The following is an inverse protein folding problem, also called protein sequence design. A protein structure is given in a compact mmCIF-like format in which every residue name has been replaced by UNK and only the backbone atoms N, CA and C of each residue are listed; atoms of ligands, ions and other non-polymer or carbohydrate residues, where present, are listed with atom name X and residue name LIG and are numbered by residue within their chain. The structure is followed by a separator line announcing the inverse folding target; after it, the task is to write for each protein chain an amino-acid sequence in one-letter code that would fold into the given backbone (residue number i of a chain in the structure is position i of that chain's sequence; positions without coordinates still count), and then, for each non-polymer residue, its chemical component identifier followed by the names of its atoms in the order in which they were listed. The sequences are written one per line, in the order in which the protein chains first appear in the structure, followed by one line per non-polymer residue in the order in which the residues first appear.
data_IF_518627178519
#
_entry.id   IF_518627178519
#
_cell.length_a   1.000
_cell.length_b   1.000
_cell.length_c   1.000
_cell.angle_alpha   90.00
_cell.angle_beta   90.00
_cell.angle_gamma   90.00
#
_symmetry.space_group_name_H-M   'P 1'
#
loop_
_entity.id
_entity.type
_entity.pdbx_description
1 polymer ?
#
# COMPACT_ATOMS: atom_id res chain seq x y z
N UNK A 1 17.89 -31.63 2.21
CA UNK A 1 19.40 -31.40 1.91
C UNK A 1 20.14 -29.77 1.71
N UNK A 2 18.97 -28.82 1.35
CA UNK A 2 19.47 -27.29 1.14
C UNK A 2 19.30 -26.55 2.03
N UNK A 3 18.52 -26.55 2.92
CA UNK A 3 17.80 -25.67 4.00
C UNK A 3 18.98 -26.02 5.17
N UNK A 4 19.32 -27.28 5.45
CA UNK A 4 20.32 -27.42 6.23
C UNK A 4 22.37 -26.35 5.93
N UNK A 5 22.38 -26.61 4.56
CA UNK A 5 23.49 -26.27 3.51
C UNK A 5 23.16 -24.29 3.87
N UNK A 6 22.35 -23.68 3.76
CA UNK A 6 21.75 -22.72 3.82
C UNK A 6 21.73 -22.11 4.98
N UNK A 7 21.57 -22.58 6.44
CA UNK A 7 21.35 -22.46 7.66
C UNK A 7 23.21 -22.78 7.73
N UNK A 8 24.21 -23.88 7.45
CA UNK A 8 25.38 -23.56 8.26
C UNK A 8 26.02 -22.58 7.38
N UNK A 9 25.84 -22.29 6.07
CA UNK A 9 26.48 -20.42 5.70
C UNK A 9 25.96 -19.77 6.59
N UNK A 10 24.70 -19.49 7.09
CA UNK A 10 24.13 -18.18 7.97
C UNK A 10 25.00 -18.27 9.35
N UNK A 11 24.75 -19.10 9.24
CA UNK A 11 25.57 -19.88 10.88
C UNK A 11 27.27 -19.16 10.71
N UNK A 12 28.00 -19.72 10.06
CA UNK A 12 29.72 -19.75 9.45
C UNK A 12 29.71 -17.78 9.21
N UNK A 13 28.61 -17.47 8.94
CA UNK A 13 28.59 -15.98 8.36
C UNK A 13 28.64 -14.89 9.32
N UNK A 14 27.50 -15.33 10.19
CA UNK A 14 27.33 -14.72 11.78
C UNK A 14 28.55 -14.92 12.54
N UNK A 15 28.90 -15.86 12.46
CA UNK A 15 30.03 -16.45 13.32
C UNK A 15 31.04 -15.51 13.03
N UNK A 16 31.77 -15.25 12.10
CA UNK A 16 32.75 -14.70 11.25
C UNK A 16 32.56 -13.16 11.54
N UNK A 17 31.51 -12.60 11.41
CA UNK A 17 30.77 -11.20 11.66
C UNK A 17 30.96 -11.26 13.21
N UNK A 18 30.77 -11.64 14.11
CA UNK A 18 30.63 -11.66 15.26
C UNK A 18 32.68 -11.85 16.08
N UNK A 19 33.33 -12.69 15.44
CA UNK A 19 34.61 -12.17 15.72
C UNK A 19 35.20 -11.28 15.54
N UNK A 20 34.85 -11.22 14.17
CA UNK A 20 35.18 -9.58 13.70
C UNK A 20 35.08 -8.64 14.59
N UNK A 21 33.68 -8.73 15.21
CA UNK A 21 33.23 -7.26 15.96
C UNK A 21 34.04 -7.72 17.48
N UNK A 22 34.75 -8.77 17.98
CA UNK A 22 34.69 -9.55 19.41
C UNK A 22 36.30 -8.95 19.21
N UNK A 23 37.08 -9.06 17.88
CA UNK A 23 38.31 -8.93 17.81
C UNK A 23 39.05 -6.94 18.01
N UNK A 24 37.63 -6.44 17.51
CA UNK A 24 38.11 -5.03 17.68
C UNK A 24 37.48 -3.94 19.13
N UNK A 25 37.08 -4.52 19.94
CA UNK A 25 36.28 -4.23 21.24
C UNK A 25 37.03 -4.23 22.35
N UNK A 26 37.42 -4.07 23.23
CA UNK A 26 37.44 -4.14 24.82
C UNK A 26 36.83 -4.46 25.85
N UNK A 27 36.10 -5.40 25.70
CA UNK A 27 35.37 -6.07 26.49
C UNK A 27 35.34 -5.80 28.61
N UNK A 28 36.09 -4.79 28.74
CA UNK A 28 36.50 -5.02 29.83
C UNK A 28 35.11 -4.57 31.32
N UNK A 29 34.48 -3.56 30.63
CA UNK A 29 33.08 -2.91 30.98
C UNK A 29 31.61 -2.67 30.15
N UNK A 30 30.50 -2.92 30.78
CA UNK A 30 29.54 -2.64 29.99
C UNK A 30 29.08 -0.94 30.31
N UNK A 31 29.44 -0.57 28.96
CA UNK A 31 28.91 0.87 28.98
C UNK A 31 27.56 1.19 28.36
N UNK A 32 27.01 1.96 28.22
CA UNK A 32 25.89 2.33 27.08
C UNK A 32 26.16 2.60 26.06
N UNK A 33 27.06 3.03 25.37
CA UNK A 33 27.88 3.21 24.07
C UNK A 33 28.71 1.71 23.55
N UNK A 34 29.09 0.44 24.39
CA UNK A 34 29.20 -0.51 23.58
C UNK A 34 27.93 -1.08 23.76
N UNK A 35 26.86 -1.11 24.54
CA UNK A 35 25.72 -1.53 24.16
C UNK A 35 25.06 -1.48 23.26
N UNK A 36 24.91 -0.41 22.56
CA UNK A 36 24.84 0.19 21.11
C UNK A 36 25.75 -0.53 20.40
N UNK A 37 26.94 -0.57 20.37
CA UNK A 37 27.74 -0.67 19.33
C UNK A 37 27.37 -2.20 19.38
N UNK A 38 27.17 -3.42 20.24
CA UNK A 38 27.08 -4.66 20.42
C UNK A 38 25.41 -4.91 19.65
N UNK A 39 24.72 -4.12 19.59
CA UNK A 39 23.43 -4.15 19.39
C UNK A 39 23.23 -3.98 17.66
N UNK A 40 24.32 -3.06 17.34
CA UNK A 40 24.52 -2.61 15.78
C UNK A 40 25.22 -3.65 15.04
N UNK A 41 25.93 -4.78 15.79
CA UNK A 41 27.24 -5.50 15.29
C UNK A 41 26.43 -6.74 15.30
N UNK A 42 25.23 -7.21 16.34
CA UNK A 42 24.14 -8.13 16.07
C UNK A 42 23.20 -7.94 14.98
N UNK A 43 22.50 -6.74 14.81
CA UNK A 43 22.14 -6.19 13.29
C UNK A 43 22.60 -6.71 11.99
N UNK A 44 23.74 -6.05 11.95
CA UNK A 44 24.96 -6.37 11.16
C UNK A 44 24.96 -7.83 10.39
N UNK A 45 25.43 -8.32 11.46
CA UNK A 45 25.96 -9.78 11.29
C UNK A 45 24.02 -10.68 11.07
N UNK A 46 23.39 -10.30 11.59
CA UNK A 46 22.30 -11.32 11.20
C UNK A 46 21.39 -10.90 10.05
N UNK A 47 21.79 -9.51 9.41
CA UNK A 47 21.36 -8.75 8.16
C UNK A 47 22.48 -10.04 6.58
N UNK A 48 23.44 -9.89 7.26
CA UNK A 48 24.55 -10.52 6.50
C UNK A 48 24.28 -11.89 5.73
N UNK A 49 24.10 -12.78 7.16
CA UNK A 49 23.67 -13.90 7.59
C UNK A 49 22.57 -14.46 6.79
N UNK A 50 21.51 -13.41 6.64
CA UNK A 50 20.25 -13.65 6.19
C UNK A 50 20.00 -13.60 4.69
N UNK A 51 20.87 -12.34 4.37
CA UNK A 51 20.96 -12.19 2.80
C UNK A 51 21.68 -13.74 2.35
N UNK A 52 23.22 -14.18 2.83
CA UNK A 52 23.89 -15.21 2.11
C UNK A 52 22.58 -16.01 1.77
N UNK A 53 22.17 -16.96 3.20
CA UNK A 53 21.41 -17.59 3.80
C UNK A 53 20.34 -17.95 2.47
N UNK A 54 19.82 -16.68 2.28
CA UNK A 54 18.31 -16.29 1.36
C UNK A 54 18.49 -16.31 -0.54
N UNK A 55 20.16 -15.86 -0.82
CA UNK A 55 20.42 -15.57 -1.40
C UNK A 55 20.67 -17.19 -2.02
N UNK A 56 21.39 -18.09 -1.15
CA UNK A 56 21.54 -19.55 -1.20
C UNK A 56 20.67 -20.15 -1.53
N UNK A 57 19.54 -20.18 -1.52
CA UNK A 57 18.62 -20.91 -0.53
C UNK A 57 17.48 -20.49 -2.13
N UNK A 58 17.55 -19.25 -2.66
CA UNK A 58 16.78 -18.71 -3.84
C UNK A 58 17.65 -19.25 -5.25
N UNK A 59 18.93 -19.06 -5.12
CA UNK A 59 20.04 -19.81 -6.25
C UNK A 59 19.76 -21.16 -6.37
N UNK A 60 19.60 -22.25 -5.34
CA UNK A 60 19.09 -23.66 -5.51
C UNK A 60 17.92 -23.88 -6.37
N UNK A 61 16.93 -23.36 -6.37
CA UNK A 61 15.59 -23.29 -7.04
C UNK A 61 16.06 -22.55 -8.80
N UNK A 62 17.15 -22.08 -8.96
CA UNK A 62 17.17 -22.10 -10.74
C UNK A 62 17.27 -23.42 -11.56
N UNK A 63 16.88 -23.39 -12.81
CA UNK A 63 16.46 -24.19 -13.31
C UNK A 63 18.32 -23.97 -14.20
N UNK A 64 19.08 -25.08 -14.02
CA UNK A 64 20.63 -25.10 -14.73
C UNK A 64 20.00 -25.95 -15.97
N UNK A 65 19.47 -26.44 -16.88
CA UNK A 65 18.88 -26.91 -18.12
C UNK A 65 19.41 -26.39 -19.20
N UNK A 66 20.08 -26.88 -20.17
CA UNK A 66 19.81 -26.27 -21.85
C UNK A 66 18.71 -25.69 -21.90
N UNK A 67 17.47 -26.62 -22.08
CA UNK A 67 16.41 -25.92 -23.14
C UNK A 67 15.36 -26.18 -21.93
N UNK A 68 14.65 -25.27 -22.39
CA UNK A 68 13.09 -25.67 -21.41
C UNK A 68 11.73 -25.38 -22.54
N UNK A 69 10.47 -26.16 -22.20
CA UNK A 69 9.85 -26.32 -23.22
C UNK A 69 8.44 -25.26 -22.28
N UNK A 70 7.88 -24.32 -22.59
CA UNK A 70 7.10 -23.50 -22.03
C UNK A 70 6.12 -22.94 -23.27
N UNK A 71 4.97 -23.33 -22.65
CA UNK A 71 3.49 -22.40 -23.40
C UNK A 71 3.96 -23.45 -25.12
N UNK A 72 4.63 -24.67 -25.14
CA UNK A 72 4.80 -25.32 -26.54
C UNK A 72 6.13 -24.77 -27.43
N UNK A 73 6.69 -23.75 -26.51
CA UNK A 73 7.93 -23.15 -27.23
C UNK A 73 8.89 -23.59 -26.45
N UNK A 74 10.08 -23.90 -27.59
CA UNK A 74 11.38 -24.13 -26.42
C UNK A 74 12.33 -23.02 -26.75
N UNK A 75 12.48 -23.04 -25.63
CA UNK A 75 13.21 -21.98 -25.17
C UNK A 75 15.13 -22.11 -25.21
N UNK A 76 16.12 -21.94 -24.90
CA UNK A 76 17.53 -22.54 -25.03
C UNK A 76 18.09 -21.22 -23.45
N UNK A 77 19.05 -21.72 -23.30
CA UNK A 77 19.85 -20.68 -22.08
C UNK A 77 20.77 -20.49 -22.65
N UNK A 78 20.43 -18.68 -22.59
CA UNK A 78 21.48 -17.93 -22.86
C UNK A 78 22.69 -17.54 -22.42
N UNK A 79 22.24 -17.01 -21.34
CA UNK A 79 23.28 -16.79 -20.47
C UNK A 79 22.69 -16.30 -19.28
N UNK A 80 23.88 -16.48 -17.69
CA UNK A 80 23.25 -16.13 -16.39
C UNK A 80 23.16 -14.70 -16.60
N UNK A 81 22.35 -13.81 -16.05
CA UNK A 81 22.16 -13.09 -15.83
C UNK A 81 22.42 -12.19 -14.02
N UNK A 82 23.00 -11.29 -13.96
CA UNK A 82 23.04 -11.00 -12.14
C UNK A 82 21.38 -10.09 -12.33
N UNK A 83 20.84 -10.24 -11.44
CA UNK A 83 19.71 -8.85 -10.71
C UNK A 83 19.67 -8.55 -9.09
N UNK A 84 19.63 -7.22 -9.01
CA UNK A 84 19.51 -7.09 -7.65
C UNK A 84 18.49 -7.14 -6.84
N UNK A 85 17.89 -7.47 -6.12
CA UNK A 85 16.46 -7.91 -5.40
C UNK A 85 16.36 -7.17 -3.99
N UNK A 86 15.15 -6.32 -3.65
CA UNK A 86 15.52 -5.75 -2.13
C UNK A 86 14.40 -6.53 -0.98
N UNK A 87 14.98 -7.24 -0.29
CA UNK A 87 14.87 -8.30 0.89
C UNK A 87 14.37 -7.90 1.36
N UNK A 88 13.75 -8.34 2.84
CA UNK A 88 13.89 -8.44 4.18
C UNK A 88 15.19 -7.75 5.20
N UNK A 89 16.09 -8.41 4.54
CA UNK A 89 17.50 -8.72 4.67
C UNK A 89 18.52 -7.43 4.17
N UNK A 90 17.94 -6.90 3.47
CA UNK A 90 18.33 -6.04 2.30
C UNK A 90 18.63 -6.36 1.20
N UNK A 91 19.74 -5.44 0.42
CA UNK A 91 19.83 -5.87 -0.88
C UNK A 91 20.97 -6.92 -1.61
N UNK A 92 20.02 -8.21 -2.12
CA UNK A 92 20.76 -8.75 -2.84
C UNK A 92 20.64 -9.34 -4.20
N UNK A 93 22.10 -9.91 -4.86
CA UNK A 93 22.02 -10.06 -6.16
C UNK A 93 22.25 -11.51 -6.42
N UNK A 94 21.08 -12.03 -7.18
CA UNK A 94 20.80 -13.60 -7.45
C UNK A 94 21.14 -13.84 -9.21
N UNK A 95 22.79 -14.51 -8.90
CA UNK A 95 22.51 -15.22 -10.37
C UNK A 95 21.54 -15.78 -11.17
N UNK A 96 20.91 -15.90 -12.02
CA UNK A 96 19.67 -16.14 -12.50
C UNK A 96 19.99 -16.87 -14.27
N UNK A 97 19.55 -17.65 -14.67
CA UNK A 97 19.39 -18.24 -15.55
C UNK A 97 18.11 -17.35 -16.69
N UNK A 98 19.00 -17.10 -18.02
CA UNK A 98 17.85 -16.47 -18.93
C UNK A 98 17.89 -17.71 -19.99
N UNK A 99 16.79 -17.86 -20.48
CA UNK A 99 16.00 -18.55 -21.66
C UNK A 99 15.62 -17.51 -22.36
N UNK A 100 16.07 -18.13 -23.95
CA UNK A 100 15.22 -17.48 -25.46
C UNK A 100 15.07 -18.43 -25.96
N UNK A 101 14.07 -17.26 -27.23
CA UNK A 101 13.70 -18.81 -28.25
C UNK A 101 14.84 -18.26 -29.12
N UNK A 102 14.57 -19.53 -30.15
CA UNK A 102 16.27 -19.14 -31.15
C UNK A 102 15.62 -18.24 -32.12
N UNK A 103 14.42 -17.76 -32.21
CA UNK A 103 14.09 -16.68 -33.24
C UNK A 103 14.15 -15.31 -32.12
N UNK A 104 14.80 -15.48 -30.94
CA UNK A 104 14.81 -13.93 -30.51
C UNK A 104 13.72 -13.99 -29.82
N UNK A 105 13.52 -12.65 -29.18
CA UNK A 105 12.52 -12.10 -28.88
C UNK A 105 12.60 -11.40 -27.15
N UNK A 106 11.68 -12.00 -26.05
CA UNK A 106 11.92 -11.27 -24.35
C UNK A 106 12.78 -12.31 -23.83
N UNK A 107 13.74 -12.32 -23.11
CA UNK A 107 14.03 -13.21 -22.36
C UNK A 107 13.24 -13.85 -21.29
N UNK A 108 12.68 -14.93 -21.03
CA UNK A 108 12.58 -15.71 -19.86
C UNK A 108 13.22 -16.14 -18.65
N UNK A 109 12.77 -15.56 -17.68
CA UNK A 109 13.98 -16.36 -16.40
C UNK A 109 12.79 -17.27 -15.32
N UNK A 110 13.28 -18.44 -15.41
CA UNK A 110 12.23 -19.22 -14.28
C UNK A 110 12.21 -18.75 -12.97
N UNK A 111 12.70 -18.89 -12.63
CA UNK A 111 13.67 -18.31 -11.29
C UNK A 111 12.42 -16.99 -10.83
N UNK A 112 12.66 -15.48 -12.09
CA UNK A 112 11.40 -14.63 -11.78
C UNK A 112 10.16 -14.98 -11.31
N UNK A 113 9.93 -16.28 -11.89
CA UNK A 113 8.36 -16.33 -11.95
C UNK A 113 8.01 -17.19 -10.63
N UNK A 114 8.98 -18.55 -10.08
CA UNK A 114 8.85 -19.41 -9.14
C UNK A 114 8.77 -18.68 -7.43
N UNK A 115 9.41 -17.47 -7.20
CA UNK A 115 9.09 -16.71 -6.15
C UNK A 115 8.72 -15.45 -6.09
N UNK A 116 7.73 -15.51 -7.11
CA UNK A 116 7.06 -14.31 -7.56
C UNK A 116 7.59 -12.76 -7.52
N UNK A 117 8.63 -12.37 -8.50
CA UNK A 117 9.32 -11.73 -8.40
C UNK A 117 9.75 -11.37 -9.93
N UNK A 118 9.15 -11.72 -10.71
CA UNK A 118 8.37 -11.31 -12.24
C UNK A 118 8.35 -9.71 -12.24
N UNK A 119 9.06 -8.84 -12.88
CA UNK A 119 8.90 -7.59 -13.46
C UNK A 119 8.95 -6.75 -12.26
N UNK A 120 9.64 -7.55 -11.14
CA UNK A 120 9.22 -6.96 -9.05
C UNK A 120 11.29 -6.47 -9.12
N UNK A 121 11.34 -5.43 -8.24
CA UNK A 121 12.42 -4.94 -7.53
C UNK A 121 12.82 -5.23 -6.03
N UNK A 122 11.00 -5.68 -5.22
CA UNK A 122 11.29 -5.76 -3.56
C UNK A 122 10.54 -7.23 -3.79
N UNK A 123 10.49 -7.73 -2.38
CA UNK A 123 10.13 -9.00 -2.46
C UNK A 123 8.43 -8.62 -1.15
N UNK A 124 7.35 -9.46 -1.79
CA UNK A 124 5.90 -9.22 -1.52
C UNK A 124 6.10 -8.76 0.23
N UNK A 125 6.47 -9.16 1.00
CA UNK A 125 7.06 -8.71 2.78
C UNK A 125 7.37 -7.14 2.29
N UNK A 126 8.55 -7.00 1.64
CA UNK A 126 9.30 -5.19 1.80
C UNK A 126 8.05 -4.77 0.87
N UNK A 127 7.42 -4.99 -0.20
CA UNK A 127 6.43 -4.16 -0.64
C UNK A 127 4.95 -3.78 0.19
N UNK A 128 4.71 -4.83 1.10
CA UNK A 128 3.53 -4.74 1.95
C UNK A 128 4.00 -3.58 3.17
N UNK A 129 5.03 -3.97 4.08
CA UNK A 129 5.81 -2.85 4.55
C UNK A 129 6.19 -1.08 4.36
N UNK A 130 5.84 -1.29 2.80
CA UNK A 130 6.55 -0.18 2.53
C UNK A 130 5.01 0.43 2.33
N UNK A 131 3.84 -0.49 1.50
CA UNK A 131 2.21 0.31 1.38
C UNK A 131 1.49 0.55 2.11
N UNK A 132 1.71 0.03 3.59
CA UNK A 132 1.58 0.05 5.36
C UNK A 132 2.22 1.45 6.23
N UNK A 133 3.49 1.51 5.34
CA UNK A 133 3.99 2.99 5.94
C UNK A 133 3.63 4.39 4.98
N UNK A 134 3.49 4.06 4.01
CA UNK A 134 2.96 4.86 2.50
C UNK A 134 1.53 5.25 3.09
N UNK A 135 0.70 4.37 3.76
CA UNK A 135 -0.54 4.72 3.78
C UNK A 135 -0.74 6.23 5.10
N UNK A 136 0.26 6.15 6.23
CA UNK A 136 0.42 6.99 7.07
C UNK A 136 1.24 8.07 7.28
N UNK A 137 2.62 7.88 6.55
CA UNK A 137 3.89 8.74 6.07
C UNK A 137 4.17 9.16 5.11
N UNK A 138 4.62 10.10 4.52
CA UNK A 138 5.14 10.38 3.40
C UNK A 138 6.53 9.28 2.68
N UNK A 139 7.13 9.41 1.39
CA UNK A 139 7.99 8.64 1.27
C UNK A 139 9.31 8.73 2.05
N UNK A 140 9.96 9.91 2.65
CA UNK A 140 10.82 10.61 3.12
C UNK A 140 10.55 10.32 4.72
N UNK A 141 9.49 10.49 5.26
CA UNK A 141 9.48 9.98 6.39
C UNK A 141 9.65 8.55 6.72
N UNK A 142 8.61 7.92 5.64
CA UNK A 142 8.99 6.46 5.26
C UNK A 142 10.40 5.58 5.21
N UNK A 143 10.79 6.61 4.40
CA UNK A 143 12.69 5.96 4.44
C UNK A 143 12.63 6.50 5.96
N UNK A 144 13.28 7.31 6.03
CA UNK A 144 13.70 7.55 7.79
C UNK A 144 13.20 6.53 9.19
N UNK A 145 11.83 6.46 8.87
CA UNK A 145 11.31 5.05 9.49
C UNK A 145 12.04 3.95 9.91
N UNK A 146 11.95 3.29 8.03
CA UNK A 146 13.19 2.10 8.01
C UNK A 146 14.10 2.62 8.41
N UNK A 147 15.16 3.39 7.73
CA UNK A 147 16.39 4.02 8.23
C UNK A 147 16.46 3.14 10.26
N UNK A 148 15.18 3.33 11.23
CA UNK A 148 15.56 2.98 12.83
C UNK A 148 15.39 1.71 12.54
N UNK A 149 14.21 1.42 11.77
CA UNK A 149 13.57 -0.01 12.95
C UNK A 149 13.74 -1.11 11.84
N UNK A 150 13.85 -1.24 10.32
CA UNK A 150 14.23 -1.73 9.62
C UNK A 150 15.17 -2.41 9.33
N UNK A 151 15.50 -4.04 8.26
CA UNK A 151 17.19 -4.55 7.93
C UNK A 151 17.03 -4.41 6.65
N UNK A 152 15.91 -3.54 6.00
CA UNK A 152 16.39 -3.27 4.61
C UNK A 152 15.78 -1.93 4.10
N UNK A 153 16.82 -0.81 3.55
CA UNK A 153 16.68 0.70 3.04
C UNK A 153 16.39 1.20 1.92
N UNK A 154 15.70 0.99 1.25
CA UNK A 154 15.22 1.24 0.08
C UNK A 154 15.32 3.36 0.25
N UNK A 155 15.34 3.61 -0.91
CA UNK A 155 15.40 5.26 -0.56
C UNK A 155 13.80 5.47 -1.02
N UNK A 156 13.71 7.39 -0.66
CA UNK A 156 12.44 7.59 -1.11
C UNK A 156 11.24 7.51 -2.56
N UNK A 157 12.87 7.77 -3.86
CA UNK A 157 12.88 6.95 -5.24
C UNK A 157 11.94 5.51 -4.74
N UNK A 158 12.69 4.29 -4.41
CA UNK A 158 12.86 3.40 -4.81
C UNK A 158 10.64 3.05 -3.83
N UNK A 159 10.57 3.61 -2.73
CA UNK A 159 9.39 3.72 -2.05
C UNK A 159 8.12 4.20 -2.75
N UNK A 160 8.55 5.12 -3.32
CA UNK A 160 7.63 5.76 -4.46
C UNK A 160 6.67 4.70 -5.40
N UNK A 161 8.19 4.69 -6.52
CA UNK A 161 8.21 3.24 -7.45
C UNK A 161 7.24 2.10 -6.52
N UNK A 162 7.64 2.09 -5.88
CA UNK A 162 6.52 0.20 -5.43
C UNK A 162 5.78 0.67 -5.07
N UNK A 163 5.05 2.07 -4.54
CA UNK A 163 3.61 2.42 -4.04
C UNK A 163 3.30 2.69 -5.58
N UNK A 164 3.60 2.98 -6.51
CA UNK A 164 2.84 3.97 -7.71
C UNK A 164 2.87 2.26 -8.34
N UNK A 165 3.66 1.29 -8.14
CA UNK A 165 3.13 0.27 -8.85
C UNK A 165 2.50 -0.66 -8.28
N UNK A 166 1.68 -0.48 -6.94
CA UNK A 166 1.17 -1.19 -5.79
C UNK A 166 -0.51 -0.42 -6.67
N UNK A 167 -0.12 1.03 -6.90
CA UNK A 167 -1.45 1.95 -7.24
C UNK A 167 -1.95 1.60 -8.20
N UNK A 168 -0.91 1.47 -9.28
CA UNK A 168 -1.52 0.98 -10.67
C UNK A 168 -2.40 -0.69 -11.05
N UNK A 169 -1.80 -1.62 -9.99
CA UNK A 169 -2.20 -3.15 -9.78
C UNK A 169 -3.74 -2.72 -9.43
N UNK A 170 -3.78 -2.18 -7.94
CA UNK A 170 -4.97 -1.61 -7.25
C UNK A 170 -6.12 -1.01 -8.22
N UNK A 171 -5.89 0.35 -8.61
CA UNK A 171 -6.65 0.49 -10.32
C UNK A 171 -6.79 0.21 -11.34
N UNK A 172 -5.95 -1.33 -11.68
CA UNK A 172 -6.19 -1.90 -13.13
C UNK A 172 -7.40 -3.04 -12.54
N UNK A 173 -7.12 -3.80 -10.98
CA UNK A 173 -7.91 -4.66 -10.61
C UNK A 173 -8.96 -3.93 -9.77
N UNK A 174 -9.72 -3.18 -9.73
CA UNK A 174 -10.27 -2.37 -9.07
C UNK A 174 -11.39 -2.92 -8.28
N UNK A 175 -12.56 -3.41 -9.80
CA UNK A 175 -13.42 -3.85 -9.61
C UNK A 175 -13.19 -5.68 -8.81
N UNK A 176 -12.30 -6.50 -9.32
CA UNK A 176 -12.43 -7.47 -9.06
C UNK A 176 -12.03 -7.60 -7.38
N UNK A 177 -10.82 -6.52 -6.65
CA UNK A 177 -10.63 -6.37 -5.71
C UNK A 177 -11.62 -5.65 -4.93
N UNK A 178 -12.49 -5.06 -5.09
CA UNK A 178 -13.67 -4.76 -4.31
C UNK A 178 -14.92 -5.47 -4.28
N UNK A 179 -15.11 -6.92 -5.56
CA UNK A 179 -16.20 -7.58 -5.01
C UNK A 179 -15.35 -8.58 -4.21
N UNK A 180 -13.78 -8.93 -4.31
CA UNK A 180 -13.56 -9.77 -3.24
C UNK A 180 -14.08 -9.41 -1.55
N UNK A 181 -13.64 -7.92 -1.53
CA UNK A 181 -13.78 -6.86 -0.21
C UNK A 181 -15.36 -7.36 -0.06
N UNK A 182 -16.27 -7.39 -0.53
CA UNK A 182 -17.65 -7.33 -0.78
C UNK A 182 -18.08 -8.86 -0.52
N UNK A 183 -17.39 -10.39 -1.47
CA UNK A 183 -17.95 -11.33 -1.10
C UNK A 183 -17.49 -12.06 0.44
N UNK A 184 -16.06 -11.61 1.04
CA UNK A 184 -15.93 -11.45 2.64
C UNK A 184 -17.16 -10.59 3.60
N UNK A 185 -17.82 -9.78 3.45
CA UNK A 185 -18.54 -8.82 3.86
C UNK A 185 -19.59 -9.80 4.43
N UNK A 186 -20.45 -10.13 5.94
CA UNK A 186 -21.53 -10.60 5.85
C UNK A 186 -22.11 -9.43 6.32
N UNK A 187 -23.53 -9.20 5.60
CA UNK A 187 -24.54 -8.38 6.60
C UNK A 187 -25.09 -9.12 7.35
N UNK A 188 -25.01 -8.59 8.90
CA UNK A 188 -26.14 -9.30 9.93
C UNK A 188 -27.66 -9.52 9.51
N UNK A 189 -27.93 -10.60 9.96
CA UNK A 189 -29.42 -10.62 9.40
C UNK A 189 -30.29 -10.03 9.87
N UNK A 190 -30.18 -8.91 11.44
CA UNK A 190 -31.14 -7.92 11.92
C UNK A 190 -30.81 -7.02 11.53
N UNK A 191 -30.03 -6.75 10.17
CA UNK A 191 -30.14 -5.46 9.77
C UNK A 191 -31.31 -5.19 9.71
N UNK A 192 -31.69 -3.75 9.88
CA UNK A 192 -33.19 -3.14 9.70
C UNK A 192 -32.69 -1.90 9.00
N UNK A 193 -31.61 -0.89 9.11
CA UNK A 193 -31.44 0.35 8.93
C UNK A 193 -30.41 0.87 7.73
N UNK A 194 -30.11 1.31 6.84
CA UNK A 194 -28.84 1.49 6.32
C UNK A 194 -28.29 3.07 6.54
N UNK A 195 -27.55 3.60 7.22
CA UNK A 195 -26.89 4.75 6.80
C UNK A 195 -26.01 5.03 5.85
N UNK A 196 -25.88 6.22 4.77
CA UNK A 196 -24.67 5.83 3.93
C UNK A 196 -24.09 7.61 4.84
N UNK A 197 -23.18 7.64 4.76
CA UNK A 197 -22.26 9.09 4.73
C UNK A 197 -21.88 9.14 3.67
N UNK A 198 -21.52 10.02 2.98
CA UNK A 198 -20.49 10.43 2.30
C UNK A 198 -19.89 12.00 2.39
N UNK A 199 -18.42 11.69 2.38
CA UNK A 199 -17.51 13.04 2.83
C UNK A 199 -16.80 12.90 1.15
N UNK A 200 -16.17 14.66 1.52
CA UNK A 200 -15.31 14.49 0.67
C UNK A 200 -14.34 15.38 0.81
N UNK A 201 -13.18 15.75 0.19
CA UNK A 201 -11.82 16.47 0.47
C UNK A 201 -11.42 17.45 -0.86
N UNK A 202 -11.50 17.96 -0.74
CA UNK A 202 -10.19 18.82 -2.30
C UNK A 202 -9.23 18.91 -2.25
N UNK A 203 -8.17 17.89 -3.06
CA UNK A 203 -6.69 17.78 -2.83
C UNK A 203 -6.13 18.60 -3.88
N UNK A 204 -5.24 19.32 -3.62
CA UNK A 204 -4.33 19.76 -4.66
C UNK A 204 -3.53 19.52 -5.17
N UNK A 205 -3.46 19.18 -6.82
CA UNK A 205 -2.58 18.04 -7.35
C UNK A 205 -2.04 19.13 -8.59
N UNK A 206 -0.62 18.65 -8.64
CA UNK A 206 -0.09 18.91 -10.14
C UNK A 206 -0.20 18.75 -11.39
N UNK A 207 -1.40 19.20 -11.25
CA UNK A 207 -2.13 19.01 -12.75
C UNK A 207 -2.71 20.14 -13.40
N UNK A 208 -2.71 20.45 -14.82
CA UNK A 208 -2.71 21.39 -15.34
C UNK A 208 -4.58 21.49 -15.03
N UNK A 209 -4.69 22.58 -14.60
CA UNK A 209 -6.88 22.62 -14.23
C UNK A 209 -7.27 23.93 -13.76
N UNK A 210 -8.54 24.21 -13.80
CA UNK A 210 -9.14 25.39 -12.44
C UNK A 210 -8.91 25.41 -11.72
N UNK A 211 -8.09 26.52 -10.89
CA UNK A 211 -7.72 26.44 -9.43
C UNK A 211 -9.34 27.65 -8.68
N UNK A 212 -9.89 26.37 -8.12
CA UNK A 212 -11.22 26.83 -7.43
C UNK A 212 -10.77 27.53 -6.10
N UNK A 213 -10.33 28.85 -5.96
CA UNK A 213 -10.25 29.51 -5.04
C UNK A 213 -11.17 30.39 -4.62
N UNK A 214 -11.03 30.89 -3.48
CA UNK A 214 -11.79 31.78 -2.58
C UNK A 214 -11.51 33.06 -3.75
N UNK A 215 -12.78 34.04 -4.09
CA UNK A 215 -12.49 35.28 -5.18
C UNK A 215 -11.32 35.97 -3.96
N UNK A 216 -10.02 36.66 -4.84
CA UNK A 216 -9.12 37.39 -4.35
C UNK A 216 -9.67 38.58 -3.08
N UNK A 217 -9.73 38.53 -2.23
CA UNK A 217 -10.01 39.18 -0.52
C UNK A 217 -9.63 41.17 -0.89
N UNK A 218 -8.20 41.08 -1.95
CA UNK A 218 -7.23 42.15 -2.17
C UNK A 218 -7.17 42.27 -3.30
N UNK A 219 -7.37 43.22 -4.02
CA UNK A 219 -6.02 43.88 -4.96
C UNK A 219 -5.10 44.00 -4.81
N UNK A 220 -4.06 43.09 -4.62
CA UNK A 220 -2.36 43.67 -5.08
C UNK A 220 -1.63 42.17 -5.28
N UNK A 221 -0.86 42.46 -6.20
CA UNK A 221 -0.40 41.55 -6.80
C UNK A 221 -0.39 40.09 -7.31
N UNK A 222 -0.33 40.17 -8.86
CA UNK A 222 -0.49 38.82 -9.50
C UNK A 222 -0.35 38.01 -9.13
N UNK A 223 -1.13 36.95 -8.92
CA UNK A 223 -1.05 35.70 -8.55
C UNK A 223 -0.15 34.77 -9.56
N UNK A 224 0.76 34.55 -8.54
CA UNK A 224 2.09 33.32 -9.46
C UNK A 224 0.88 32.17 -9.85
N UNK A 225 0.46 32.14 -10.44
CA UNK A 225 -0.34 30.92 -11.43
C UNK A 225 0.65 29.91 -11.75
N UNK A 226 0.98 29.36 -10.89
CA UNK A 226 1.68 27.87 -11.24
C UNK A 226 0.47 27.29 -11.98
N UNK A 227 1.02 27.31 -13.28
CA UNK A 227 0.05 26.98 -14.18
C UNK A 227 -0.41 25.49 -14.26
N UNK A 228 -0.05 24.41 -13.39
CA UNK A 228 0.14 23.07 -13.21
C UNK A 228 -0.27 22.80 -11.89
N UNK A 229 -1.03 23.57 -11.48
CA UNK A 229 -1.60 23.34 -10.31
C UNK A 229 -3.35 23.07 -10.15
N UNK A 230 -4.14 22.25 -10.27
CA UNK A 230 -5.57 22.01 -9.43
C UNK A 230 -6.40 20.89 -8.36
N UNK A 231 -7.42 21.53 -8.09
CA UNK A 231 -8.22 21.05 -7.00
C UNK A 231 -8.63 20.09 -7.61
N UNK A 232 -8.51 18.69 -7.32
CA UNK A 232 -9.62 17.71 -7.58
C UNK A 232 -10.00 17.17 -6.17
N UNK A 233 -11.55 16.79 -6.32
CA UNK A 233 -12.82 16.06 -5.68
C UNK A 233 -12.02 14.86 -4.82
N UNK A 234 -11.45 14.06 -3.71
CA UNK A 234 -11.59 12.89 -3.35
C UNK A 234 -12.73 12.78 -2.50
N UNK A 235 -13.55 11.64 -2.34
CA UNK A 235 -14.36 11.19 -1.71
C UNK A 235 -14.60 9.71 -1.08
N UNK A 236 -14.84 10.06 -0.30
CA UNK A 236 -14.92 8.45 0.69
C UNK A 236 -16.85 8.46 1.42
N UNK A 237 -17.48 7.11 0.34
CA UNK A 237 -18.29 6.46 1.10
C UNK A 237 -18.44 5.71 2.61
N UNK A 238 -19.21 5.93 3.59
CA UNK A 238 -19.59 4.61 4.41
C UNK A 238 -20.60 4.44 4.23
N UNK A 239 -20.94 2.90 4.60
CA UNK A 239 -22.30 2.59 4.87
C UNK A 239 -22.22 1.73 6.16
N UNK A 240 -22.68 2.19 7.27
CA UNK A 240 -22.80 1.92 8.66
C UNK A 240 -23.86 0.78 8.41
N UNK A 241 -24.19 -0.10 8.39
CA UNK A 241 -25.60 -1.37 8.92
C UNK A 241 -25.96 -0.86 10.27
N UNK A 242 -27.21 -1.49 10.82
CA UNK A 242 -27.60 -0.65 12.00
C UNK A 242 -28.72 -1.68 12.09
N UNK A 243 -29.04 -2.14 13.67
CA UNK A 243 -30.07 -2.80 14.01
C UNK A 243 -30.90 -1.86 14.99
N UNK A 244 -32.17 -1.61 15.08
CA UNK A 244 -33.08 -0.29 15.88
C UNK A 244 -34.09 -1.69 16.16
N UNK A 245 -33.86 -2.00 17.74
CA UNK A 245 -34.76 -2.70 18.58
C UNK A 245 -36.21 -1.69 18.56
N UNK A 246 -37.51 -2.26 18.28
CA UNK A 246 -38.75 -1.68 18.20
C UNK A 246 -39.33 -0.57 19.77
N UNK A 247 -38.01 -1.42 20.79
CA UNK A 247 -38.76 -0.64 22.03
C UNK A 247 -38.39 0.57 22.24
N UNK A 248 -36.78 1.09 21.28
CA UNK A 248 -35.94 2.13 21.52
C UNK A 248 -36.66 3.07 19.97
N UNK A 249 -37.10 3.67 19.62
CA UNK A 249 -37.92 4.35 18.81
C UNK A 249 -38.45 5.82 18.70
N UNK A 250 -37.39 6.44 19.39
CA UNK A 250 -36.87 7.83 20.14
C UNK A 250 -36.09 8.66 19.16
N UNK A 251 -34.67 7.45 18.65
CA UNK A 251 -34.14 8.38 17.29
C UNK A 251 -32.92 7.07 17.25
N UNK A 252 -32.02 7.65 15.86
CA UNK A 252 -30.89 7.16 15.03
C UNK A 252 -29.75 6.21 16.45
N UNK A 253 -29.94 7.26 17.82
CA UNK A 253 -28.82 7.42 18.74
C UNK A 253 -29.07 5.85 19.62
N UNK A 254 -30.33 5.16 19.66
CA UNK A 254 -30.67 4.31 20.20
C UNK A 254 -30.54 2.55 19.47
N UNK A 255 -29.80 3.03 17.74
CA UNK A 255 -29.55 1.90 17.18
C UNK A 255 -28.39 1.45 17.45
N UNK A 256 -28.20 0.30 17.23
CA UNK A 256 -26.65 -0.54 17.58
C UNK A 256 -25.79 -0.77 16.46
N UNK A 257 -25.06 0.08 16.04
CA UNK A 257 -24.20 -0.07 15.14
C UNK A 257 -23.39 -1.50 15.01
N UNK A 258 -23.19 -2.25 13.82
CA UNK A 258 -22.78 -3.85 13.61
C UNK A 258 -21.89 -3.82 12.78
N UNK A 259 -21.61 -3.33 11.32
CA UNK A 259 -20.96 -2.79 10.57
C UNK A 259 -20.46 -1.74 10.07
N UNK A 260 -19.35 -1.53 9.89
CA UNK A 260 -19.06 0.04 8.84
C UNK A 260 -18.55 -0.87 8.01
N UNK A 261 -18.80 0.06 6.57
CA UNK A 261 -17.99 -0.02 5.00
C UNK A 261 -17.63 1.31 4.49
N UNK A 262 -16.63 1.72 4.06
CA UNK A 262 -15.38 2.70 3.63
C UNK A 262 -14.99 2.14 2.29
N UNK A 263 -15.15 3.36 1.48
CA UNK A 263 -15.02 3.01 0.05
C UNK A 263 -14.87 4.46 -0.54
N UNK A 264 -13.59 4.82 -0.62
CA UNK A 264 -12.76 5.85 -0.92
C UNK A 264 -12.90 5.28 -2.43
N UNK A 265 -13.06 6.46 -3.17
CA UNK A 265 -12.82 7.26 -4.83
C UNK A 265 -12.28 8.59 -5.03
N UNK A 266 -11.10 8.71 -5.84
CA UNK A 266 -10.98 9.96 -6.36
C UNK A 266 -11.80 10.27 -7.69
N UNK A 267 -12.80 11.00 -7.85
CA UNK A 267 -13.33 11.37 -8.93
C UNK A 267 -12.42 12.09 -10.18
N UNK A 268 -11.68 11.85 -11.23
CA UNK A 268 -11.13 12.31 -12.74
C UNK A 268 -12.01 13.33 -13.03
N UNK A 269 -13.17 13.60 -13.08
CA UNK A 269 -14.09 14.45 -13.58
C UNK A 269 -14.41 15.64 -12.96
N UNK A 270 -14.51 16.44 -13.39
CA UNK A 270 -15.43 18.02 -12.64
C UNK A 270 -16.46 17.36 -12.67
N UNK A 271 -16.95 18.15 -11.52
CA UNK A 271 -18.75 18.06 -10.99
C UNK A 271 -18.90 18.90 -12.21
N UNK A 272 -19.56 18.35 -13.14
CA UNK A 272 -20.65 19.21 -13.83
C UNK A 272 -22.10 19.06 -12.98
N UNK A 273 -22.73 19.83 -12.70
CA UNK A 273 -23.89 19.87 -11.45
C UNK A 273 -24.69 19.11 -12.42
N UNK A 274 -25.02 18.78 -13.37
CA UNK A 274 -26.11 17.75 -14.41
C UNK A 274 -26.18 16.31 -13.74
N UNK A 275 -25.12 15.77 -13.26
CA UNK A 275 -24.35 14.36 -12.82
C UNK A 275 -25.75 13.57 -12.05
N UNK A 276 -26.00 14.59 -10.88
CA UNK A 276 -26.91 14.83 -9.49
C UNK A 276 -28.55 14.17 -9.78
N UNK A 277 -28.95 14.06 -10.82
CA UNK A 277 -30.30 13.21 -11.61
C UNK A 277 -30.72 11.92 -12.11
N UNK A 278 -29.33 11.85 -12.30
CA UNK A 278 -29.79 10.14 -13.19
C UNK A 278 -29.40 8.67 -11.98
N UNK A 279 -28.75 9.20 -11.17
CA UNK A 279 -28.16 7.78 -9.82
C UNK A 279 -29.14 7.73 -8.78
N UNK A 280 -30.27 8.97 -9.06
CA UNK A 280 -30.91 8.90 -7.79
C UNK A 280 -32.89 8.72 -8.30
N UNK A 281 -33.09 7.30 -9.34
CA UNK A 281 -34.28 7.58 -9.37
C UNK A 281 -34.56 6.17 -8.06
N UNK A 282 -35.69 6.49 -7.40
CA UNK A 282 -36.08 5.44 -6.60
C UNK A 282 -36.68 4.54 -7.63
N UNK A 283 -36.72 2.78 -7.05
CA UNK A 283 -37.31 1.87 -7.90
C UNK A 283 -38.95 2.32 -6.91
N UNK A 284 -39.84 1.99 -6.95
CA UNK A 284 -41.32 2.46 -6.79
C UNK A 284 -41.48 2.29 -5.17
N UNK A 285 -40.62 1.42 -4.34
CA UNK A 285 -41.32 1.41 -2.78
C UNK A 285 -39.94 2.16 -2.11
N UNK A 286 -38.94 2.55 -2.44
CA UNK A 286 -38.06 3.19 -1.22
C UNK A 286 -38.40 4.65 -0.72
N UNK A 287 -38.76 4.89 0.40
CA UNK A 287 -38.89 6.73 0.56
C UNK A 287 -37.63 6.65 1.67
N UNK A 288 -37.36 8.07 0.60
CA UNK A 288 -35.91 9.07 1.09
C UNK A 288 -37.01 9.76 2.29
N UNK A 289 -36.48 9.93 3.22
CA UNK A 289 -36.28 11.16 4.34
C UNK A 289 -35.08 11.71 4.63
N UNK A 290 -35.34 12.90 3.83
CA UNK A 290 -33.96 13.95 4.14
C UNK A 290 -34.54 14.53 5.23
N UNK A 291 -33.15 14.29 6.63
CA UNK A 291 -32.87 15.31 7.41
C UNK A 291 -31.60 16.00 7.91
N UNK A 292 -31.81 17.48 7.07
CA UNK A 292 -30.75 18.04 7.12
C UNK A 292 -30.35 18.10 8.50
N UNK A 293 -29.52 17.83 9.15
CA UNK A 293 -29.02 18.44 10.46
C UNK A 293 -27.19 18.59 9.63
N UNK A 294 -27.26 20.36 10.42
CA UNK A 294 -26.05 20.78 10.13
C UNK A 294 -25.26 20.60 11.08
N UNK A 295 -24.28 19.82 11.55
CA UNK A 295 -23.49 20.05 12.11
C UNK A 295 -21.77 20.63 12.28
N UNK A 296 -21.36 21.72 12.43
CA UNK A 296 -20.30 22.40 12.23
C UNK A 296 -19.70 21.61 13.65
N UNK A 297 -19.01 21.04 13.03
CA UNK A 297 -17.00 20.99 14.35
C UNK A 297 -16.31 21.68 13.52
N UNK A 298 -15.65 22.45 14.23
CA UNK A 298 -14.61 23.50 14.51
C UNK A 298 -13.15 22.90 14.35
N UNK A 299 -12.25 22.50 13.57
CA UNK A 299 -11.00 21.71 14.01
C UNK A 299 -9.87 23.07 14.31
N UNK A 300 -9.75 23.63 15.33
CA UNK A 300 -8.99 24.56 15.72
C UNK A 300 -7.81 24.94 14.92
N UNK A 301 -7.31 23.61 14.15
CA UNK A 301 -5.68 23.74 13.79
C UNK A 301 -5.39 24.18 12.26
N UNK A 302 -6.77 24.13 11.79
CA UNK A 302 -6.89 24.60 10.09
C UNK A 302 -7.89 25.53 9.89
N UNK A 303 -8.62 26.07 10.03
CA UNK A 303 -9.50 26.72 9.98
C UNK A 303 -10.68 26.71 9.07
N UNK A 304 -10.45 25.22 8.36
CA UNK A 304 -11.76 24.35 7.74
C UNK A 304 -12.27 24.00 8.16
N UNK A 305 -13.39 24.82 7.68
CA UNK A 305 -15.39 23.96 8.03
C UNK A 305 -15.67 22.96 7.20
N UNK A 306 -15.68 21.61 7.61
CA UNK A 306 -16.19 20.62 7.19
C UNK A 306 -17.57 20.64 6.54
N UNK A 307 -17.98 20.34 5.57
CA UNK A 307 -19.43 20.53 5.67
C UNK A 307 -19.79 18.66 5.48
N UNK A 308 -20.32 17.99 6.25
CA UNK A 308 -20.53 16.76 6.32
C UNK A 308 -22.64 16.79 5.86
N UNK A 309 -22.94 15.94 4.85
CA UNK A 309 -24.35 16.03 4.53
C UNK A 309 -24.76 14.17 5.05
N UNK A 310 -25.84 14.27 6.00
CA UNK A 310 -26.01 12.87 5.95
C UNK A 310 -27.25 12.48 5.25
N UNK A 311 -27.48 11.56 4.78
CA UNK A 311 -28.49 10.62 4.05
C UNK A 311 -28.96 9.53 4.88
N UNK A 312 -30.94 9.54 5.18
CA UNK A 312 -31.03 8.80 5.82
C UNK A 312 -31.98 7.76 4.43
N UNK A 313 -32.03 6.22 4.67
CA UNK A 313 -32.89 5.80 3.73
C UNK A 313 -33.34 4.30 4.76
N UNK A 314 -34.64 4.62 4.82
CA UNK A 314 -35.52 3.77 5.72
C UNK A 314 -36.37 2.84 4.85
N UNK A 315 -36.73 1.70 4.50
CA UNK A 315 -37.39 0.41 3.71
C UNK A 315 -38.82 0.39 4.42
N UNK A 316 -40.14 0.99 3.95
CA UNK A 316 -41.05 0.89 4.04
C UNK A 316 -41.93 -0.53 4.00
N UNK A 317 -41.40 -1.56 4.91
CA UNK A 317 -42.82 -2.88 4.57
C UNK A 317 -43.78 -2.83 4.47
#
# INVERSE_FOLDING_TARGET
MIIQKSIKLAMEVFEQKMEDFADKVNVKELTADFAMDFSAALKDAFSEAGRKAYQRFIEFHDINETTLEINGEILRQKMVSPKIFLTPFGLIQIARSLYQADAGGKSYCPLDNFWGMKDEFATEEVRQAVAFSMAHLTADETQQLFEKCAWFHPSATAIKNITDNIGDIVETHADTIMQAVLDVQQIPQKTDVFVVSMDGVNVLLREQGIQQGRPAQRPSLKASSSENTAYKNAMVGAIPVMHCPPEKKKGLKDCNRVILHECPRMERQPLNSSLNKKYLQPRKNFQITQRRSFCATANVRSGRMQKRLRYTMTTKN
#
